data_IF_264396793505
#
_entry.id   IF_264396793505
#
_cell.length_a   1.000
_cell.length_b   1.000
_cell.length_c   1.000
_cell.angle_alpha   90.00
_cell.angle_beta   90.00
_cell.angle_gamma   90.00
#
_symmetry.space_group_name_H-M   'P 1'
#
loop_
_entity.id
_entity.type
_entity.pdbx_description
1 polymer ?
#
# COMPACT_ATOMS: atom_id res chain seq x y z
N UNK A 1 4.94 18.05 -2.46
CA UNK A 1 5.21 16.67 -2.30
C UNK A 1 5.71 15.99 -2.83
N UNK A 2 6.31 15.39 -1.18
CA UNK A 2 7.08 13.88 -1.61
C UNK A 2 6.50 13.01 -2.20
N UNK A 3 7.18 11.94 -3.50
CA UNK A 3 6.67 10.80 -3.65
C UNK A 3 7.87 9.78 -3.96
N UNK A 4 7.23 8.67 -4.05
CA UNK A 4 8.18 7.67 -4.08
C UNK A 4 7.72 6.40 -5.03
N UNK A 5 8.57 5.79 -5.77
CA UNK A 5 8.21 4.28 -6.37
C UNK A 5 8.69 3.19 -6.50
N UNK A 6 8.65 1.97 -6.50
CA UNK A 6 9.36 1.09 -6.84
C UNK A 6 8.33 0.24 -7.56
N UNK A 7 9.09 -0.94 -8.11
CA UNK A 7 8.73 -1.53 -9.37
C UNK A 7 8.96 -3.05 -9.27
N UNK A 8 8.21 -4.09 -9.57
CA UNK A 8 8.94 -5.65 -9.35
C UNK A 8 7.89 -6.22 -10.65
N UNK A 9 9.02 -7.58 -11.28
CA UNK A 9 8.24 -8.32 -11.97
C UNK A 9 7.57 -9.54 -11.06
N UNK A 10 6.44 -10.35 -10.85
CA UNK A 10 5.97 -11.41 -10.31
C UNK A 10 5.23 -12.51 -11.54
N UNK A 11 5.93 -13.46 -11.50
CA UNK A 11 5.11 -14.53 -12.26
C UNK A 11 4.12 -15.21 -12.17
N UNK A 12 2.75 -14.06 -12.31
CA UNK A 12 1.98 -14.38 -11.85
C UNK A 12 0.88 -13.57 -12.97
N UNK A 13 -0.21 -13.83 -13.51
CA UNK A 13 -0.80 -12.91 -14.76
C UNK A 13 -1.68 -11.78 -13.53
N UNK A 14 -1.78 -10.50 -14.37
CA UNK A 14 -2.21 -9.78 -13.42
C UNK A 14 -3.64 -9.75 -12.64
N UNK A 15 -4.56 -10.92 -13.18
CA UNK A 15 -5.48 -10.68 -12.83
C UNK A 15 -5.53 -11.69 -10.80
N UNK A 16 -4.37 -11.86 -11.09
CA UNK A 16 -4.02 -12.49 -9.55
C UNK A 16 -3.02 -11.61 -9.25
N UNK A 17 -2.31 -10.94 -9.44
CA UNK A 17 -2.12 -9.77 -8.59
C UNK A 17 -2.64 -8.56 -8.39
N UNK A 18 -3.90 -8.58 -8.77
CA UNK A 18 -4.83 -7.43 -8.36
C UNK A 18 -5.40 -7.91 -7.55
N UNK A 19 -6.35 -9.11 -7.62
CA UNK A 19 -7.11 -9.74 -6.50
C UNK A 19 -6.34 -9.94 -4.98
N UNK A 20 -4.70 -9.82 -5.13
CA UNK A 20 -4.11 -9.50 -3.85
C UNK A 20 -3.61 -8.50 -3.23
N UNK A 21 -3.03 -7.29 -4.56
CA UNK A 21 -3.19 -5.35 -3.80
C UNK A 21 -4.79 -5.14 -3.33
N UNK A 22 -5.66 -5.60 -3.94
CA UNK A 22 -6.88 -4.93 -4.21
C UNK A 22 -7.90 -5.56 -2.51
N UNK A 23 -7.32 -6.55 -2.28
CA UNK A 23 -7.47 -7.34 -1.15
C UNK A 23 -7.25 -7.21 0.13
N UNK A 24 -7.36 -5.81 0.87
CA UNK A 24 -6.84 -5.31 1.84
C UNK A 24 -7.08 -6.14 2.84
N UNK A 25 -7.59 -6.49 3.36
CA UNK A 25 -7.82 -7.71 4.41
C UNK A 25 -6.42 -8.75 4.34
N UNK A 26 -6.03 -8.52 3.64
CA UNK A 26 -4.59 -9.67 3.41
C UNK A 26 -3.28 -8.51 3.26
N UNK A 27 -3.56 -7.21 3.69
CA UNK A 27 -2.41 -6.91 3.07
C UNK A 27 -1.44 -7.04 4.77
N UNK A 28 -1.49 -7.33 5.37
CA UNK A 28 -0.92 -7.77 7.07
C UNK A 28 0.07 -9.11 6.21
N UNK A 29 -0.01 -9.43 5.49
CA UNK A 29 0.81 -10.80 4.79
C UNK A 29 1.91 -9.88 4.43
N UNK A 30 2.11 -9.01 3.59
CA UNK A 30 3.23 -8.37 2.84
C UNK A 30 4.08 -6.70 3.31
N UNK A 31 2.76 -6.34 3.77
CA UNK A 31 3.13 -4.82 4.38
C UNK A 31 4.11 -4.71 5.79
N UNK A 32 5.00 -4.46 5.80
CA UNK A 32 5.99 -4.08 7.08
C UNK A 32 5.24 -3.55 8.01
N UNK A 33 4.22 -2.64 8.13
CA UNK A 33 3.50 -1.60 8.68
C UNK A 33 2.27 -1.92 9.36
N UNK A 34 1.75 -2.12 7.94
CA UNK A 34 0.14 -2.96 8.05
C UNK A 34 -0.08 -4.06 8.13
N UNK A 35 -0.90 -4.22 9.69
CA UNK A 35 -0.67 -5.66 9.70
C UNK A 35 -2.18 -6.44 10.16
N UNK A 36 -3.23 -5.41 9.97
CA UNK A 36 -4.73 -5.69 9.34
C UNK A 36 -5.46 -4.96 9.02
N UNK A 37 -6.42 -5.19 7.71
CA UNK A 37 -7.39 -3.89 7.21
C UNK A 37 -8.58 -4.75 6.75
N UNK A 38 -9.62 -4.00 7.19
CA UNK A 38 -11.10 -4.37 6.62
C UNK A 38 -11.76 -3.52 6.14
N UNK A 39 -12.58 -3.51 5.13
CA UNK A 39 -13.82 -2.82 4.77
C UNK A 39 -14.29 -2.26 6.07
N UNK A 40 -15.36 -1.31 5.29
CA UNK A 40 -16.06 -0.60 6.45
C UNK A 40 -17.50 -0.01 6.04
N UNK A 41 -18.51 0.72 6.46
CA UNK A 41 -19.59 0.96 5.83
C UNK A 41 -20.27 -0.10 5.07
N UNK A 42 -20.75 -0.05 3.86
CA UNK A 42 -21.46 -0.85 3.00
C UNK A 42 -20.51 -1.22 2.30
N UNK A 43 -18.92 -1.04 2.53
CA UNK A 43 -17.87 -1.66 1.41
C UNK A 43 -17.91 -3.07 1.77
N UNK A 44 -17.61 -4.14 0.70
CA UNK A 44 -17.63 -5.39 0.73
C UNK A 44 -16.11 -5.78 0.15
N UNK A 45 -15.47 -5.21 -0.75
CA UNK A 45 -14.50 -4.87 -1.90
C UNK A 45 -14.22 -4.11 -2.43
N UNK A 46 -13.08 -4.14 -2.95
CA UNK A 46 -12.13 -2.80 -3.91
C UNK A 46 -13.57 -2.34 -4.95
N UNK A 47 -13.69 -0.74 -5.07
CA UNK A 47 -14.90 -0.09 -5.65
C UNK A 47 -14.30 1.34 -5.59
N UNK A 48 -14.37 1.95 -6.44
CA UNK A 48 -13.95 3.62 -5.94
C UNK A 48 -15.09 4.03 -4.91
N UNK A 49 -14.55 4.71 -4.00
CA UNK A 49 -15.75 5.16 -2.60
C UNK A 49 -16.10 4.59 -1.73
N UNK A 50 -15.26 2.87 -2.08
CA UNK A 50 -15.16 2.32 -1.16
C UNK A 50 -13.91 2.53 0.26
N UNK A 51 -14.22 2.40 1.51
CA UNK A 51 -13.62 2.92 2.55
C UNK A 51 -13.20 1.51 3.16
N UNK A 52 -11.84 1.88 3.93
CA UNK A 52 -11.64 0.87 4.37
C UNK A 52 -10.70 1.40 5.79
N UNK A 53 -10.58 0.59 6.96
CA UNK A 53 -9.58 1.02 7.86
C UNK A 53 -8.29 -0.45 7.85
N UNK A 54 -6.97 0.39 8.84
CA UNK A 54 -5.84 -0.39 8.17
C UNK A 54 -5.52 -0.46 10.21
N UNK A 55 -5.06 -1.88 10.43
CA UNK A 55 -4.34 -1.49 12.07
C UNK A 55 -2.94 -1.44 11.28
N UNK A 56 -2.14 -0.39 11.98
CA UNK A 56 -0.65 0.16 11.55
C UNK A 56 -0.06 -0.67 12.89
N UNK A 57 1.40 -1.23 13.12
CA UNK A 57 2.05 -0.88 14.33
C UNK A 57 3.76 -0.49 13.57
N UNK A 58 4.43 -0.29 14.66
CA UNK A 58 5.66 0.00 13.96
C UNK A 58 6.83 -0.80 15.58
N UNK A 59 7.73 -1.45 15.01
CA UNK A 59 8.20 -2.54 15.92
C UNK A 59 9.68 -2.12 15.88
N UNK A 60 10.29 -2.00 16.97
CA UNK A 60 12.04 -1.74 17.44
C UNK A 60 12.35 -2.62 18.30
N UNK A 61 13.20 -3.54 17.78
CA UNK A 61 13.97 -4.73 18.65
C UNK A 61 12.95 -5.57 18.49
N UNK A 62 12.30 -6.37 17.66
CA UNK A 62 11.02 -7.07 18.69
C UNK A 62 9.49 -6.66 19.38
N UNK A 63 10.01 -5.60 19.65
CA UNK A 63 8.60 -4.99 21.00
C UNK A 63 7.77 -3.95 20.27
N UNK A 64 6.71 -3.94 19.72
CA UNK A 64 5.72 -2.80 18.71
C UNK A 64 5.94 -1.59 20.25
N UNK A 65 6.44 -0.56 19.86
CA UNK A 65 6.59 0.53 20.17
C UNK A 65 5.35 1.84 19.90
N UNK A 66 4.77 1.31 18.86
CA UNK A 66 3.08 2.18 18.33
C UNK A 66 2.69 1.75 17.83
N UNK A 67 1.38 1.67 17.45
CA UNK A 67 0.06 1.37 17.13
C UNK A 67 -0.67 2.50 17.04
N UNK A 68 -1.42 1.76 15.54
CA UNK A 68 -2.27 3.79 14.93
C UNK A 68 -3.11 3.27 13.83
N UNK A 69 -4.24 3.44 13.97
CA UNK A 69 -5.54 2.80 12.83
C UNK A 69 -5.19 4.05 11.74
N UNK A 70 -5.58 3.68 10.23
CA UNK A 70 -5.68 4.98 9.39
C UNK A 70 -6.92 4.18 8.84
N UNK A 71 -7.75 5.78 8.08
CA UNK A 71 -8.71 5.18 7.31
C UNK A 71 -8.48 5.64 6.15
N UNK A 72 -9.23 4.98 4.98
CA UNK A 72 -8.15 4.93 3.62
C UNK A 72 -9.49 5.06 2.82
N UNK A 73 -9.68 5.65 1.39
CA UNK A 73 -10.94 5.71 0.33
C UNK A 73 -10.43 5.12 -0.36
N UNK A 74 -11.00 4.59 -1.47
CA UNK A 74 -10.10 3.81 -2.73
C UNK A 74 -10.79 5.08 -3.66
N UNK A 75 -9.66 5.77 -4.53
CA UNK A 75 -10.13 6.73 -5.19
C UNK A 75 -10.02 6.38 -6.61
N UNK A 76 -9.29 4.85 -7.13
CA UNK A 76 -9.52 4.72 -8.19
C UNK A 76 -9.06 2.93 -8.38
N UNK A 77 -10.04 2.26 -9.12
CA UNK A 77 -10.07 0.71 -9.15
C UNK A 77 -10.15 0.58 -10.54
N UNK A 78 -9.65 0.03 -11.46
CA UNK A 78 -9.87 -0.65 -12.74
C UNK A 78 -9.30 -2.27 -12.44
N UNK A 79 -10.22 -3.35 -12.78
CA UNK A 79 -9.82 -4.54 -12.65
C UNK A 79 -8.51 -5.23 -13.30
N UNK A 80 -7.48 -5.76 -12.50
CA UNK A 80 -5.75 -6.03 -13.29
C UNK A 80 -4.95 -4.90 -13.80
N UNK A 81 -5.59 -3.70 -13.71
CA UNK A 81 -4.70 -2.59 -14.35
C UNK A 81 -4.11 -1.83 -12.89
N UNK A 82 -5.65 -0.79 -12.45
CA UNK A 82 -4.78 -0.01 -11.11
C UNK A 82 -5.93 0.09 -10.12
N UNK A 83 -4.94 0.04 -8.45
CA UNK A 83 -5.96 0.36 -7.23
C UNK A 83 -5.11 1.60 -6.81
N UNK A 84 -6.04 2.37 -6.29
CA UNK A 84 -5.42 3.50 -5.78
C UNK A 84 -6.42 4.09 -4.60
N UNK A 85 -5.65 4.38 -3.29
CA UNK A 85 -5.94 4.75 -2.55
C UNK A 85 -5.67 5.93 -1.70
N UNK A 86 -6.43 6.58 -1.05
CA UNK A 86 -5.77 8.22 0.23
C UNK A 86 -6.50 7.45 1.27
N UNK A 87 -5.08 7.74 1.91
CA UNK A 87 -4.94 7.23 3.64
C UNK A 87 -4.54 8.45 4.55
N UNK A 88 -5.43 8.56 5.32
CA UNK A 88 -6.03 9.81 6.16
C UNK A 88 -5.83 10.95 5.29
N UNK A 89 -6.36 11.21 4.52
CA UNK A 89 -6.40 12.52 3.36
C UNK A 89 -5.35 13.12 3.01
N UNK A 90 -4.01 12.49 3.10
CA UNK A 90 -3.24 12.93 2.64
C UNK A 90 -1.95 12.06 2.08
N UNK A 91 -2.11 10.62 1.94
CA UNK A 91 -1.04 9.95 1.59
C UNK A 91 -2.13 9.29 0.52
N UNK A 92 -2.01 9.19 -1.02
CA UNK A 92 -2.23 8.77 -1.86
C UNK A 92 -1.30 7.17 -2.25
N UNK A 93 -1.14 5.83 -2.60
CA UNK A 93 -0.41 5.16 -2.49
C UNK A 93 -1.38 4.30 -3.74
N UNK A 94 -0.74 4.27 -4.89
CA UNK A 94 -1.13 4.06 -6.68
C UNK A 94 -0.59 1.98 -6.48
N UNK A 95 -0.96 1.32 -7.19
CA UNK A 95 -0.59 0.07 -7.58
C UNK A 95 -1.08 0.08 -9.01
N UNK A 96 -0.28 0.00 -10.05
CA UNK A 96 -0.53 -0.04 -11.47
C UNK A 96 0.46 -1.37 -11.85
N UNK A 97 -0.64 -2.26 -12.59
CA UNK A 97 -0.25 -3.64 -13.13
C UNK A 97 -0.27 -3.68 -14.54
N UNK A 98 1.00 -3.89 -15.30
CA UNK A 98 1.00 -3.99 -16.94
C UNK A 98 1.40 -5.77 -16.91
N UNK A 99 0.82 -6.12 -18.05
CA UNK A 99 1.27 -7.43 -18.29
C UNK A 99 2.59 -7.50 -18.84
N UNK A 100 3.39 -8.75 -18.18
CA UNK A 100 4.67 -8.55 -18.86
C UNK A 100 5.13 -10.11 -18.73
N UNK A 101 4.89 -10.38 -20.08
CA UNK A 101 4.59 -12.01 -20.94
C UNK A 101 3.63 -12.73 -20.15
N UNK A 102 3.71 -13.88 -19.69
CA UNK A 102 2.83 -14.50 -18.58
C UNK A 102 3.21 -13.74 -17.15
N UNK A 103 3.49 -12.90 -16.85
CA UNK A 103 3.35 -12.27 -15.44
C UNK A 103 3.17 -11.03 -15.52
N UNK A 104 3.71 -10.25 -14.42
CA UNK A 104 2.79 -8.76 -13.96
C UNK A 104 3.85 -8.00 -13.89
N UNK A 105 4.09 -6.94 -14.47
CA UNK A 105 5.30 -5.82 -14.08
C UNK A 105 4.27 -4.53 -12.84
N UNK A 106 4.26 -4.74 -11.43
CA UNK A 106 3.42 -4.33 -10.58
C UNK A 106 4.44 -3.02 -10.24
N UNK A 107 3.52 -1.72 -10.21
CA UNK A 107 4.54 -0.37 -10.05
C UNK A 107 3.87 -0.29 -8.33
N UNK A 108 4.72 0.51 -7.44
CA UNK A 108 3.58 1.31 -5.94
C UNK A 108 4.37 2.54 -6.17
N UNK A 109 3.44 2.97 -6.19
CA UNK A 109 3.47 4.81 -5.88
C UNK A 109 2.83 5.14 -4.75
N UNK A 110 3.95 6.02 -3.83
CA UNK A 110 3.10 6.96 -2.87
C UNK A 110 3.11 8.63 -3.23
N UNK A 111 2.31 9.49 -3.03
CA UNK A 111 2.48 10.59 -2.89
C UNK A 111 1.71 11.42 -1.54
N UNK A 112 2.79 12.21 -0.98
CA UNK A 112 2.46 12.44 0.60
C UNK A 112 2.10 14.07 0.42
N UNK A 113 1.49 14.34 0.62
CA UNK A 113 0.77 16.11 0.81
C UNK A 113 0.25 16.26 2.33
N UNK A 114 1.53 16.81 3.46
CA UNK A 114 0.92 16.94 4.60
C UNK A 114 0.56 18.26 4.51
N UNK A 115 -0.08 18.36 5.41
CA UNK A 115 -1.41 19.42 5.94
C UNK A 115 -0.80 20.15 7.15
N UNK A 116 -0.24 20.93 7.11
CA UNK A 116 0.05 21.61 8.46
C UNK A 116 1.06 22.40 8.63
N UNK A 117 1.74 22.53 9.82
CA UNK A 117 3.26 23.99 9.87
C UNK A 117 4.33 23.15 9.37
N UNK A 118 4.56 24.01 8.52
CA UNK A 118 5.64 23.79 7.53
C UNK A 118 7.51 23.33 8.58
N UNK A 119 8.03 24.46 9.09
CA UNK A 119 8.94 23.79 9.82
C UNK A 119 8.99 22.61 10.32
N UNK A 120 8.57 21.64 11.27
CA UNK A 120 8.92 20.64 11.95
C UNK A 120 8.53 19.52 11.24
N UNK A 121 7.75 19.40 10.12
CA UNK A 121 6.75 18.47 9.56
C UNK A 121 7.89 18.26 8.00
N UNK A 122 8.52 19.07 7.45
CA UNK A 122 9.45 19.02 6.34
C UNK A 122 10.65 18.06 7.29
N UNK A 123 11.35 18.05 7.98
CA UNK A 123 12.08 16.71 8.81
C UNK A 123 11.63 15.78 9.19
N UNK A 124 10.37 15.41 9.64
CA UNK A 124 9.84 14.31 9.74
C UNK A 124 9.37 14.11 8.38
N UNK A 125 8.87 14.51 7.73
CA UNK A 125 8.43 14.34 5.81
C UNK A 125 9.54 13.55 5.28
N UNK A 126 10.76 14.01 5.20
CA UNK A 126 11.84 13.09 4.55
C UNK A 126 12.33 11.94 5.56
N UNK A 127 11.94 11.77 6.51
CA UNK A 127 12.44 10.30 7.35
C UNK A 127 10.93 9.38 7.14
N UNK A 128 9.69 10.05 7.08
CA UNK A 128 8.87 9.16 6.62
C UNK A 128 8.77 8.52 5.23
N UNK A 129 9.46 9.64 3.80
CA UNK A 129 9.33 9.36 3.09
C UNK A 129 10.42 8.19 2.34
N UNK A 130 11.62 8.19 3.11
CA UNK A 130 12.51 7.09 3.19
C UNK A 130 12.57 5.60 3.59
N UNK A 131 11.49 5.52 4.67
CA UNK A 131 10.83 4.71 5.17
C UNK A 131 9.84 4.14 4.42
N UNK A 132 8.74 4.69 3.56
CA UNK A 132 7.80 4.75 3.14
C UNK A 132 8.44 3.68 1.60
N UNK A 133 9.49 4.51 1.28
CA UNK A 133 10.10 3.56 -0.13
C UNK A 133 10.73 2.20 -0.26
N UNK A 134 11.79 2.39 1.99
CA UNK A 134 11.94 0.54 2.21
C UNK A 134 11.05 0.03 2.31
N UNK A 135 9.84 0.70 2.91
CA UNK A 135 8.65 -0.14 3.11
C UNK A 135 8.29 -1.15 1.89
N UNK A 136 8.03 0.03 0.70
CA UNK A 136 7.46 -0.42 -0.66
C UNK A 136 8.01 -1.57 -1.52
N UNK A 137 9.65 -1.31 -1.01
CA UNK A 137 10.48 -2.68 -1.88
C UNK A 137 10.39 -4.04 -0.77
N UNK A 138 10.34 -3.87 0.37
CA UNK A 138 9.85 -5.03 1.16
C UNK A 138 8.60 -5.40 1.17
N UNK A 139 7.46 -4.79 0.79
CA UNK A 139 6.11 -5.00 0.62
C UNK A 139 5.64 -6.42 -1.07
N UNK A 140 6.89 -5.15 -1.58
CA UNK A 140 6.69 -6.09 -3.26
C UNK A 140 7.36 -7.04 -2.99
N UNK A 141 8.70 -7.35 -2.55
CA UNK A 141 9.25 -8.64 -2.40
C UNK A 141 8.74 -9.59 -1.47
N UNK A 142 7.76 -9.11 -0.38
CA UNK A 142 6.95 -10.41 0.02
C UNK A 142 5.61 -10.36 -0.52
N UNK A 143 5.35 -9.61 -1.55
CA UNK A 143 3.75 -10.12 -2.08
C UNK A 143 4.76 -11.01 -3.17
N UNK A 144 5.73 -10.76 -4.19
CA UNK A 144 6.33 -11.72 -4.92
C UNK A 144 6.68 -13.12 -4.49
N UNK A 145 7.26 -13.32 -3.46
CA UNK A 145 7.60 -14.45 -2.74
C UNK A 145 6.01 -14.73 -1.91
N UNK A 146 4.75 -14.36 -2.07
CA UNK A 146 3.56 -15.20 -1.69
C UNK A 146 2.85 -15.22 -2.65
N UNK A 147 2.81 -14.79 -3.65
CA UNK A 147 2.27 -15.33 -5.01
C UNK A 147 2.59 -16.29 -5.88
N UNK A 148 3.99 -16.02 -5.96
CA UNK A 148 4.99 -17.07 -6.70
C UNK A 148 5.51 -18.45 -5.50
N UNK A 149 5.41 -18.74 -4.76
CA UNK A 149 4.78 -19.86 -3.98
C UNK A 149 3.71 -20.62 -4.44
N UNK A 150 4.25 -22.24 -4.13
CA UNK A 150 3.32 -23.04 -4.83
C UNK A 150 2.32 -23.62 -3.73
#
# INVERSE_FOLDING_TARGET
METGTATIVINRPPNEVFAAVSDISRTGEWSPECIAGRWVGDATGPAVGARFEGDNAVAIAGRTVKRWTTTSVVTACQPDAVFEFVAEEYTTWRYELMPDGAGTRLTETFAYEPKGVQGFVYTTLLRRSRGMTKGMDRTLARLKSALESP
#
